data_IF_042114032320
#
_entry.id   IF_042114032320
#
_cell.length_a   1.000
_cell.length_b   1.000
_cell.length_c   1.000
_cell.angle_alpha   90.00
_cell.angle_beta   90.00
_cell.angle_gamma   90.00
#
_symmetry.space_group_name_H-M   'P 1'
#
loop_
_entity.id
_entity.type
_entity.pdbx_description
1 polymer ?
#
# COMPACT_ATOMS: atom_id res chain seq x y z
N UNK A 1 -4.93 -8.89 21.17
CA UNK A 1 -4.40 -8.60 19.65
C UNK A 1 -4.59 -9.73 19.05
N UNK A 2 -5.00 -10.47 18.24
CA UNK A 2 -4.87 -11.70 17.54
C UNK A 2 -4.08 -11.56 16.62
N UNK A 3 -2.70 -11.97 16.27
CA UNK A 3 -2.11 -11.83 14.93
C UNK A 3 -2.66 -12.70 14.26
N UNK A 4 -3.09 -11.63 12.75
CA UNK A 4 -3.35 -12.37 11.97
C UNK A 4 -2.46 -13.04 11.27
N UNK A 5 -2.71 -14.39 10.75
CA UNK A 5 -2.06 -15.57 9.91
C UNK A 5 -1.94 -14.82 8.40
N UNK A 6 -1.35 -14.65 7.45
CA UNK A 6 -0.96 -14.80 5.61
C UNK A 6 0.10 -15.86 5.77
N UNK A 7 -0.62 -17.22 5.52
CA UNK A 7 0.20 -18.41 5.36
C UNK A 7 1.12 -17.73 4.23
N UNK A 8 0.92 -17.48 2.98
CA UNK A 8 1.08 -17.27 1.85
C UNK A 8 1.30 -15.37 1.76
N UNK A 9 1.41 -15.02 2.23
CA UNK A 9 1.38 -13.13 2.79
C UNK A 9 3.05 -12.95 2.42
N UNK A 10 3.19 -12.19 1.89
CA UNK A 10 4.71 -11.56 1.16
C UNK A 10 4.97 -10.31 2.22
N UNK A 11 6.19 -10.32 2.50
CA UNK A 11 7.01 -9.08 3.29
C UNK A 11 7.34 -8.13 2.16
N UNK A 12 6.85 -6.51 2.11
CA UNK A 12 7.03 -6.38 1.60
C UNK A 12 8.11 -4.42 1.92
N UNK A 13 9.01 -4.03 1.44
CA UNK A 13 9.86 -3.09 1.61
C UNK A 13 9.14 -1.60 2.04
N UNK A 14 9.27 -1.35 2.69
CA UNK A 14 8.83 0.50 2.75
C UNK A 14 9.77 1.25 2.20
N UNK A 15 9.63 2.06 1.48
CA UNK A 15 10.54 3.29 1.06
C UNK A 15 10.19 4.79 1.21
N UNK A 16 10.91 5.14 2.47
CA UNK A 16 10.96 6.32 3.01
C UNK A 16 11.50 7.48 2.42
N UNK A 17 11.46 8.53 2.15
CA UNK A 17 12.04 9.65 1.57
C UNK A 17 12.46 11.11 1.90
N UNK A 18 13.17 11.74 2.06
CA UNK A 18 12.88 13.47 2.14
C UNK A 18 12.59 13.74 0.98
N UNK A 19 12.71 15.26 0.78
CA UNK A 19 12.76 15.69 -0.41
C UNK A 19 13.84 17.13 -0.56
N UNK A 20 14.47 16.78 -1.73
CA UNK A 20 15.30 17.86 -1.72
C UNK A 20 15.30 19.28 -1.74
N UNK A 21 16.26 20.41 -1.94
CA UNK A 21 15.89 21.25 -1.89
C UNK A 21 15.17 22.23 -3.60
N UNK A 22 15.05 21.43 -4.61
CA UNK A 22 14.20 21.56 -5.55
C UNK A 22 13.03 20.33 -5.30
N UNK A 23 12.63 19.93 -4.64
CA UNK A 23 11.59 19.32 -4.50
C UNK A 23 11.61 17.77 -4.73
N UNK A 24 12.66 17.20 -5.57
CA UNK A 24 12.88 15.92 -5.81
C UNK A 24 12.75 14.74 -4.38
N UNK A 25 11.78 13.93 -4.83
CA UNK A 25 11.76 12.78 -3.64
C UNK A 25 13.10 12.14 -3.61
N UNK A 26 13.87 11.78 -2.96
CA UNK A 26 14.81 10.96 -2.33
C UNK A 26 14.51 9.59 -1.47
N UNK A 27 14.16 8.74 -2.19
CA UNK A 27 13.61 7.20 -1.54
C UNK A 27 14.76 6.32 -0.88
N UNK A 28 14.86 5.96 0.11
CA UNK A 28 15.74 4.69 0.97
C UNK A 28 14.56 4.01 1.14
N UNK A 29 15.35 3.05 1.57
CA UNK A 29 14.49 1.41 2.05
C UNK A 29 15.00 1.88 3.98
N UNK A 30 13.38 1.82 4.07
CA UNK A 30 13.43 2.22 5.46
C UNK A 30 13.43 1.01 6.61
N UNK A 31 11.94 0.37 6.05
CA UNK A 31 11.64 -1.17 6.88
C UNK A 31 10.69 -2.39 6.05
N UNK A 32 11.18 -3.09 6.39
CA UNK A 32 9.91 -3.96 5.88
C UNK A 32 9.06 -4.69 6.90
N UNK A 33 7.53 -5.17 6.17
CA UNK A 33 6.36 -4.94 6.65
C UNK A 33 6.16 -6.74 6.26
N UNK A 34 5.79 -7.85 7.13
CA UNK A 34 4.90 -8.98 6.83
C UNK A 34 4.33 -8.99 7.96
N UNK A 35 3.47 -10.48 7.94
CA UNK A 35 2.86 -11.11 6.23
C UNK A 35 2.01 -10.19 5.68
N UNK A 36 1.89 -9.48 4.89
CA UNK A 36 1.20 -8.82 3.67
C UNK A 36 0.46 -9.51 2.77
N UNK A 37 -0.47 -9.09 2.37
CA UNK A 37 -1.36 -9.64 1.06
C UNK A 37 -1.77 -8.31 -0.13
N UNK A 38 -1.32 -8.46 -1.33
CA UNK A 38 -1.80 -7.73 -2.07
C UNK A 38 -3.18 -8.60 -3.07
N UNK A 39 -3.87 -7.98 -3.50
CA UNK A 39 -4.54 -8.28 -4.63
C UNK A 39 -4.73 -6.40 -5.75
N UNK A 40 -4.73 -7.09 -6.54
CA UNK A 40 -5.41 -5.79 -8.06
C UNK A 40 -6.12 -5.30 -7.44
N UNK A 41 -6.38 -4.03 -8.05
CA UNK A 41 -8.46 -3.48 -7.93
C UNK A 41 -8.92 -3.97 -8.76
N UNK A 42 -10.24 -4.19 -8.73
CA UNK A 42 -10.78 -4.64 -10.08
C UNK A 42 -11.66 -3.70 -10.74
N UNK A 43 -11.90 -4.04 -11.98
CA UNK A 43 -12.36 -2.86 -12.99
C UNK A 43 -13.57 -2.03 -12.46
N UNK A 44 -14.06 -2.34 -11.07
CA UNK A 44 -15.44 -1.36 -10.57
C UNK A 44 -14.52 -0.41 -9.70
N UNK A 45 -13.37 -1.10 -9.13
CA UNK A 45 -12.94 0.21 -8.31
C UNK A 45 -11.31 0.85 -8.41
N UNK A 46 -11.74 0.77 -10.19
CA UNK A 46 -10.27 1.98 -10.64
C UNK A 46 -9.14 1.13 -10.73
N UNK A 47 -9.27 -0.28 -11.63
CA UNK A 47 -8.21 -0.98 -12.06
C UNK A 47 -6.78 -0.38 -12.67
N UNK A 48 -7.66 0.07 -13.49
CA UNK A 48 -6.95 1.00 -14.41
C UNK A 48 -7.95 1.68 -15.41
N UNK A 49 -7.08 3.16 -14.63
CA UNK A 49 -7.55 4.55 -15.54
C UNK A 49 -6.56 4.82 -16.33
N UNK A 50 -7.07 5.39 -17.22
CA UNK A 50 -6.19 6.75 -17.99
C UNK A 50 -5.57 7.91 -17.06
N UNK A 51 -4.76 8.01 -17.57
CA UNK A 51 -4.51 9.28 -17.06
C UNK A 51 -5.20 10.38 -17.46
N UNK A 52 -5.76 11.43 -17.92
CA UNK A 52 -6.32 12.52 -18.87
C UNK A 52 -5.25 13.35 -18.89
N UNK A 53 -4.33 13.57 -18.32
CA UNK A 53 -2.88 14.64 -18.43
C UNK A 53 -1.84 13.76 -19.00
N UNK A 54 -2.08 12.76 -19.27
CA UNK A 54 -1.07 11.72 -19.89
C UNK A 54 -1.37 10.45 -20.57
N UNK A 55 -1.77 11.13 -22.10
CA UNK A 55 -2.93 10.37 -22.55
C UNK A 55 -1.90 9.06 -23.18
N UNK A 56 -0.67 8.52 -23.12
CA UNK A 56 -0.23 7.40 -22.97
C UNK A 56 0.03 6.68 -21.48
N UNK A 57 -0.58 6.97 -20.69
CA UNK A 57 0.01 6.76 -19.20
C UNK A 57 -1.06 5.56 -18.35
N UNK A 58 -1.32 4.45 -18.85
CA UNK A 58 -2.20 3.32 -17.79
C UNK A 58 -2.01 3.74 -16.25
N UNK A 59 -2.89 4.34 -15.43
CA UNK A 59 -2.40 3.62 -14.00
C UNK A 59 -3.13 2.85 -13.29
N UNK A 60 -2.53 1.65 -12.91
CA UNK A 60 -2.65 0.70 -12.24
C UNK A 60 -2.61 0.61 -10.66
N UNK A 61 -3.80 0.55 -10.20
CA UNK A 61 -4.52 0.29 -8.80
C UNK A 61 -4.20 -0.98 -7.98
N UNK A 62 -3.70 -1.14 -7.17
CA UNK A 62 -3.72 -2.06 -6.22
C UNK A 62 -4.32 -2.02 -4.66
N UNK A 63 -4.73 -3.20 -4.08
CA UNK A 63 -5.08 -2.87 -2.33
C UNK A 63 -4.09 -3.48 -1.53
N UNK A 64 -3.12 -3.11 -0.53
CA UNK A 64 -2.40 -3.63 0.35
C UNK A 64 -2.82 -3.80 1.51
N UNK A 65 -3.04 -5.49 2.08
CA UNK A 65 -3.44 -5.66 3.54
C UNK A 65 -1.80 -5.60 4.29
N UNK A 66 -2.00 -4.74 5.06
CA UNK A 66 -0.67 -4.94 6.43
C UNK A 66 -1.31 -5.15 7.80
N UNK A 67 -0.24 -5.85 8.30
CA UNK A 67 -0.64 -5.58 9.78
C UNK A 67 -0.97 -4.49 10.33
N UNK A 68 -2.04 -4.39 11.28
CA UNK A 68 -2.81 -3.18 11.80
C UNK A 68 -1.75 -1.96 12.28
N UNK A 69 -0.93 -2.61 13.09
CA UNK A 69 0.38 -2.13 13.94
C UNK A 69 1.53 -1.57 13.13
N UNK A 70 1.44 -1.88 11.79
CA UNK A 70 3.20 -1.94 10.97
C UNK A 70 2.72 -0.37 10.83
N UNK A 71 3.93 0.24 10.35
CA UNK A 71 4.29 1.68 10.44
C UNK A 71 4.10 1.93 8.80
N UNK A 72 2.95 2.05 7.94
CA UNK A 72 2.57 2.57 6.49
C UNK A 72 2.00 4.35 6.40
N UNK A 73 2.70 5.14 5.99
CA UNK A 73 1.83 6.42 5.75
C UNK A 73 1.84 6.57 4.06
N UNK A 74 0.87 7.22 3.96
CA UNK A 74 0.10 7.73 2.99
C UNK A 74 1.46 8.39 1.79
N UNK A 75 2.38 8.92 2.11
CA UNK A 75 3.56 9.21 1.63
C UNK A 75 4.37 7.97 1.02
N UNK A 76 4.66 6.93 1.69
CA UNK A 76 5.26 6.02 1.00
C UNK A 76 5.50 5.26 -0.55
N UNK A 77 6.48 4.76 -0.30
CA UNK A 77 6.56 3.63 -1.49
C UNK A 77 6.40 2.53 -0.75
N UNK A 78 6.19 1.32 -1.47
CA UNK A 78 6.19 0.10 -1.11
C UNK A 78 7.25 -0.77 -2.20
N UNK A 79 8.19 -1.48 -2.27
CA UNK A 79 8.24 -2.41 -2.28
C UNK A 79 8.11 -3.72 -2.40
N UNK A 80 7.38 -4.37 -3.26
CA UNK A 80 6.76 -6.07 -3.07
C UNK A 80 8.01 -6.81 -3.40
N UNK A 81 7.96 -8.10 -2.90
CA UNK A 81 8.48 -9.34 -2.79
C UNK A 81 9.28 -9.92 -4.65
N UNK A 82 8.03 -8.95 -5.64
CA UNK A 82 8.25 -9.29 -6.91
C UNK A 82 9.31 -8.35 -7.42
N UNK A 83 9.68 -7.48 -6.54
CA UNK A 83 10.40 -6.10 -6.97
C UNK A 83 9.79 -4.72 -7.34
N UNK A 84 8.62 -5.17 -8.03
CA UNK A 84 7.77 -3.82 -8.38
C UNK A 84 7.60 -2.84 -7.31
N UNK A 85 7.52 -1.71 -7.95
CA UNK A 85 6.94 -0.72 -7.17
C UNK A 85 5.92 0.32 -7.04
N UNK A 86 5.21 0.30 -6.10
CA UNK A 86 3.62 1.27 -5.49
C UNK A 86 4.31 1.90 -4.87
N UNK A 87 3.57 3.65 -5.07
CA UNK A 87 3.09 4.71 -3.98
C UNK A 87 1.77 3.61 -3.22
N UNK A 88 1.82 4.16 -1.94
CA UNK A 88 0.58 4.58 -1.05
C UNK A 88 -0.58 5.45 -1.47
N UNK A 89 -2.09 5.11 -2.02
CA UNK A 89 -2.48 6.35 -2.13
C UNK A 89 -3.79 6.71 -0.84
N UNK A 90 -3.51 7.82 0.09
CA UNK A 90 -4.62 8.04 0.98
C UNK A 90 -4.22 7.25 1.94
N UNK A 91 -4.76 7.58 3.60
CA UNK A 91 -4.44 7.12 4.55
C UNK A 91 -5.33 5.58 4.15
N UNK A 92 -4.33 4.42 5.08
CA UNK A 92 -4.86 3.12 5.33
C UNK A 92 -6.21 2.72 5.81
N UNK A 93 -7.32 2.03 5.13
CA UNK A 93 -8.87 1.89 5.79
C UNK A 93 -8.36 0.76 6.11
N UNK A 94 -10.20 0.39 6.84
CA UNK A 94 -10.27 -0.49 7.84
C UNK A 94 -9.41 -0.54 9.27
N UNK A 95 -8.60 0.33 9.82
CA UNK A 95 -7.82 0.54 11.01
C UNK A 95 -8.83 1.12 12.42
N UNK A 96 -9.78 -0.07 12.00
CA UNK A 96 -10.97 0.44 13.26
C UNK A 96 -11.19 -1.04 13.96
N UNK A 97 -12.13 -0.95 14.95
CA UNK A 97 -13.10 -2.02 15.18
C UNK A 97 -14.36 -2.27 14.79
N UNK A 98 -14.39 -2.90 14.49
CA UNK A 98 -15.46 -2.94 14.20
C UNK A 98 -16.99 -2.66 14.39
N UNK A 99 -17.63 -1.35 14.02
CA UNK A 99 -18.54 -1.17 14.99
C UNK A 99 -19.54 -1.32 15.51
N UNK A 100 -20.18 -2.49 15.05
CA UNK A 100 -21.85 -3.43 15.44
C UNK A 100 -20.76 -4.67 16.16
N UNK A 101 -19.70 -5.33 15.97
CA UNK A 101 -19.82 -6.78 16.44
C UNK A 101 -18.30 -6.72 17.55
N UNK A 102 -17.83 -5.70 17.56
CA UNK A 102 -16.35 -5.17 17.88
C UNK A 102 -14.99 -6.20 17.77
N UNK A 103 -15.45 -6.49 16.33
CA UNK A 103 -14.47 -7.38 15.61
C UNK A 103 -13.18 -6.58 14.95
N UNK A 104 -11.73 -6.85 16.13
CA UNK A 104 -10.51 -6.54 15.22
C UNK A 104 -10.09 -7.37 14.30
N UNK A 105 -10.10 -6.80 12.93
CA UNK A 105 -9.84 -7.40 11.66
C UNK A 105 -8.05 -8.21 11.94
N UNK A 106 -7.82 -7.39 12.65
CA UNK A 106 -5.93 -7.29 12.90
C UNK A 106 -5.08 -6.74 11.67
N UNK A 107 -5.76 -6.12 10.82
CA UNK A 107 -4.78 -5.71 9.74
C UNK A 107 -5.98 -4.52 9.04
N UNK A 108 -4.95 -3.35 8.26
CA UNK A 108 -5.43 -2.50 7.57
C UNK A 108 -5.07 -2.45 5.94
N UNK A 109 -6.04 -2.06 5.15
CA UNK A 109 -5.70 -1.85 3.74
C UNK A 109 -5.51 -0.66 3.32
N UNK A 110 -4.10 -0.60 2.72
CA UNK A 110 -3.63 0.34 2.23
C UNK A 110 -3.87 0.07 0.48
N UNK A 111 -4.64 1.55 -0.19
CA UNK A 111 -4.53 1.73 -1.50
C UNK A 111 -2.87 1.99 -2.06
N UNK A 112 -3.00 1.12 -3.07
CA UNK A 112 -1.66 1.51 -3.69
C UNK A 112 -1.77 2.05 -5.22
N UNK A 113 -0.67 2.53 -5.70
CA UNK A 113 -0.93 2.79 -7.53
C UNK A 113 0.55 2.66 -7.93
N UNK A 114 0.83 1.74 -8.81
CA UNK A 114 1.68 1.27 -9.30
C UNK A 114 2.66 2.91 -9.86
N UNK A 115 4.00 2.72 -9.85
CA UNK A 115 4.74 3.76 -10.29
C UNK A 115 5.36 3.13 -11.82
N UNK A 116 5.48 4.26 -12.76
CA UNK A 116 5.79 3.45 -14.14
C UNK A 116 6.94 4.75 -14.70
#
# INVERSE_FOLDING_TARGET
MIPISLPYGETVTVLRGTRDRVGDQQLSDHHTIGPCAFWPSGAGSGAVRSDDDRRDTSTVSGELAVPRTADLLATDHVRRADGSLWIVVGAPQWDMDHPMTGWDTGYKIARVKAVS
#
